data_IF_293637274286
#
_entry.id   IF_293637274286
#
_cell.length_a   1.000
_cell.length_b   1.000
_cell.length_c   1.000
_cell.angle_alpha   90.00
_cell.angle_beta   90.00
_cell.angle_gamma   90.00
#
_symmetry.space_group_name_H-M   'P 1'
#
loop_
_entity.id
_entity.type
_entity.pdbx_description
1 polymer ?
#
# COMPACT_ATOMS: atom_id res chain seq x y z
N UNK A 1 13.96 1.71 -19.66
CA UNK A 1 12.86 0.89 -20.92
C UNK A 1 13.38 0.99 -22.01
N UNK A 2 12.72 0.24 -22.68
CA UNK A 2 12.91 0.08 -24.88
C UNK A 2 12.24 1.57 -25.14
N UNK A 3 11.23 2.06 -24.60
CA UNK A 3 10.23 2.94 -24.87
C UNK A 3 10.26 4.19 -24.33
N UNK A 4 11.41 4.62 -23.26
CA UNK A 4 11.19 5.89 -22.76
C UNK A 4 9.96 6.42 -22.07
N UNK A 5 9.16 4.89 -21.63
CA UNK A 5 7.86 5.11 -20.91
C UNK A 5 7.59 5.54 -19.19
N UNK A 6 8.63 4.86 -18.54
CA UNK A 6 9.13 5.36 -17.57
C UNK A 6 10.28 5.68 -16.92
N UNK A 7 10.56 6.74 -15.89
CA UNK A 7 12.25 6.85 -15.07
C UNK A 7 12.76 5.41 -15.32
N UNK A 8 14.35 5.92 -15.20
CA UNK A 8 15.18 4.95 -15.11
C UNK A 8 15.10 4.50 -13.04
N UNK A 9 15.32 3.30 -12.59
CA UNK A 9 15.50 2.97 -11.50
C UNK A 9 13.81 3.05 -10.48
N UNK A 10 14.61 3.35 -9.44
CA UNK A 10 13.01 3.33 -8.25
C UNK A 10 13.08 4.37 -8.13
N UNK A 11 11.67 4.67 -7.97
CA UNK A 11 11.35 6.43 -7.20
C UNK A 11 11.01 6.34 -5.90
N UNK A 12 11.36 7.34 -5.19
CA UNK A 12 10.96 7.81 -3.80
C UNK A 12 9.34 7.99 -3.83
N UNK A 13 8.90 7.46 -2.79
CA UNK A 13 7.15 7.56 -2.56
C UNK A 13 6.48 8.72 -2.70
N UNK A 14 7.15 9.94 -2.58
CA UNK A 14 6.69 11.46 -2.52
C UNK A 14 6.85 11.32 -3.95
N UNK A 15 7.68 11.12 -4.95
CA UNK A 15 7.97 11.83 -6.21
C UNK A 15 7.05 10.83 -7.10
N UNK A 16 6.58 9.92 -6.62
CA UNK A 16 5.81 9.49 -7.76
C UNK A 16 4.32 9.95 -7.58
N UNK A 17 3.25 10.75 -6.17
CA UNK A 17 2.44 11.02 -6.23
C UNK A 17 2.85 12.74 -6.89
N UNK A 18 3.94 13.15 -6.83
CA UNK A 18 4.01 14.53 -7.31
C UNK A 18 3.99 14.69 -8.83
N UNK A 19 4.54 13.79 -9.29
CA UNK A 19 5.16 13.55 -11.03
C UNK A 19 3.42 13.39 -11.25
N UNK A 20 2.62 13.07 -11.04
CA UNK A 20 1.11 12.66 -11.37
C UNK A 20 0.87 13.32 -11.41
N UNK A 21 0.57 14.71 -10.14
CA UNK A 21 -0.04 15.53 -9.76
C UNK A 21 0.23 16.98 -10.90
N UNK A 22 1.61 16.71 -11.40
CA UNK A 22 2.51 17.46 -12.15
C UNK A 22 2.07 17.02 -13.71
N UNK A 23 1.32 15.91 -13.86
CA UNK A 23 1.44 15.45 -15.08
C UNK A 23 2.28 15.38 -16.07
N UNK A 24 3.05 14.73 -15.30
CA UNK A 24 4.55 13.92 -15.57
C UNK A 24 4.15 12.83 -15.91
N UNK A 25 3.42 12.06 -15.74
CA UNK A 25 3.38 10.79 -15.75
C UNK A 25 1.53 10.07 -16.00
N UNK A 26 1.51 9.44 -16.84
CA UNK A 26 0.14 9.33 -17.15
C UNK A 26 -0.67 8.30 -16.59
N UNK A 27 0.34 7.42 -15.60
CA UNK A 27 -0.22 6.28 -15.01
C UNK A 27 0.62 5.73 -13.38
N UNK A 28 0.08 6.13 -12.29
CA UNK A 28 0.72 5.93 -11.20
C UNK A 28 -0.13 4.83 -10.40
N UNK A 29 1.21 4.06 -9.89
CA UNK A 29 0.98 2.87 -8.98
C UNK A 29 1.15 3.40 -7.39
N UNK A 30 0.29 3.18 -6.89
CA UNK A 30 0.37 4.01 -5.35
C UNK A 30 -0.69 3.62 -4.15
N UNK A 31 -0.11 3.68 -2.54
CA UNK A 31 -0.99 3.35 -2.16
C UNK A 31 -2.09 4.14 -2.26
N UNK A 32 -3.66 3.08 -1.90
CA UNK A 32 -4.94 3.98 -1.88
C UNK A 32 -4.95 5.20 -0.80
N UNK A 33 -4.40 5.02 0.30
CA UNK A 33 -4.16 6.68 1.31
C UNK A 33 -3.74 7.78 0.31
N UNK A 34 -3.36 7.91 -0.53
CA UNK A 34 -3.43 8.75 -1.62
C UNK A 34 -4.33 9.36 -2.42
N UNK A 35 -5.40 8.66 -2.82
CA UNK A 35 -6.43 8.88 -2.92
C UNK A 35 -7.32 10.01 -2.99
N UNK A 36 -7.58 10.51 -1.95
CA UNK A 36 -8.11 12.11 -1.12
C UNK A 36 -7.37 12.92 -1.56
N UNK A 37 -5.72 13.11 -1.40
CA UNK A 37 -5.12 13.64 -1.79
C UNK A 37 -4.77 13.87 -3.33
N UNK A 38 -4.75 13.28 -4.17
CA UNK A 38 -5.24 13.35 -5.77
C UNK A 38 -6.44 13.53 -5.92
N UNK A 39 -7.68 13.19 -5.30
CA UNK A 39 -8.72 14.03 -5.68
C UNK A 39 -8.98 15.04 -5.36
N UNK A 40 -7.87 16.03 -4.62
CA UNK A 40 -8.01 17.40 -3.92
C UNK A 40 -7.18 18.23 -4.61
N UNK A 41 -6.04 17.21 -5.28
CA UNK A 41 -5.40 18.32 -5.68
C UNK A 41 -5.03 18.19 -7.41
N UNK A 42 -5.61 17.16 -8.20
CA UNK A 42 -5.44 16.90 -9.59
C UNK A 42 -6.15 17.85 -10.32
N UNK A 43 -5.60 18.44 -11.12
CA UNK A 43 -5.98 19.94 -12.30
C UNK A 43 -6.85 19.11 -13.30
N UNK A 44 -6.75 18.13 -13.53
CA UNK A 44 -7.16 17.12 -14.82
C UNK A 44 -8.59 15.82 -14.18
N UNK A 45 -9.16 15.68 -14.80
CA UNK A 45 -9.68 14.29 -15.07
C UNK A 45 -8.88 12.91 -14.91
N UNK A 46 -9.45 12.26 -13.66
CA UNK A 46 -7.95 11.01 -13.03
C UNK A 46 -9.43 9.69 -13.50
N UNK A 47 -8.99 8.71 -13.60
CA UNK A 47 -9.82 7.09 -13.16
C UNK A 47 -9.03 6.44 -11.71
N UNK A 48 -9.84 5.45 -11.52
CA UNK A 48 -9.17 4.42 -10.87
C UNK A 48 -9.40 3.02 -11.24
N UNK A 49 -8.35 2.00 -10.84
CA UNK A 49 -8.64 1.23 -11.79
C UNK A 49 -7.82 0.12 -10.87
N UNK A 50 -8.32 -1.57 -10.72
CA UNK A 50 -7.44 -2.34 -9.96
C UNK A 50 -6.06 -3.06 -10.92
N UNK A 51 -5.44 -3.01 -10.57
CA UNK A 51 -3.78 -3.11 -10.80
C UNK A 51 -4.34 -4.75 -11.97
N UNK A 52 -3.51 -4.11 -13.06
CA UNK A 52 -3.41 -5.05 -14.56
C UNK A 52 -3.41 -6.67 -13.60
N UNK A 53 -3.82 -7.64 -14.89
CA UNK A 53 -3.38 -9.17 -14.19
C UNK A 53 -2.55 -9.53 -15.68
N UNK A 54 -1.59 -10.44 -15.44
CA UNK A 54 -0.78 -10.98 -16.23
C UNK A 54 -1.76 -12.43 -16.24
N UNK A 55 -1.03 -13.57 -15.39
CA UNK A 55 -1.29 -14.89 -15.54
C UNK A 55 -2.46 -15.74 -14.21
N UNK A 56 -2.46 -13.84 -13.31
CA UNK A 56 -3.47 -14.10 -12.49
C UNK A 56 -4.02 -12.65 -11.53
N UNK A 57 -4.64 -12.24 -11.56
CA UNK A 57 -5.35 -10.80 -10.81
C UNK A 57 -4.39 -11.06 -8.92
N UNK A 58 -4.06 -10.17 -8.59
CA UNK A 58 -3.38 -10.12 -7.20
C UNK A 58 -2.73 -8.54 -7.07
N UNK A 59 -3.21 -8.70 -5.57
CA UNK A 59 -3.00 -6.86 -5.03
C UNK A 59 -2.26 -7.45 -3.70
N UNK A 60 -1.16 -6.59 -3.06
CA UNK A 60 -0.40 -7.22 -1.71
C UNK A 60 -1.56 -6.27 -0.98
N UNK A 61 -1.60 -6.66 0.36
CA UNK A 61 -2.22 -5.61 1.37
C UNK A 61 -1.68 -5.23 1.85
N UNK A 62 -1.27 -4.03 2.69
CA UNK A 62 -0.58 -3.23 3.71
C UNK A 62 -1.51 -2.31 4.56
N UNK A 63 -0.75 -1.97 5.61
CA UNK A 63 -1.56 -1.15 6.69
C UNK A 63 -0.94 -1.10 8.28
N UNK A 64 -1.68 0.16 8.79
CA UNK A 64 -1.26 0.12 10.60
C UNK A 64 -1.92 -0.96 10.86
N UNK A 65 -1.35 -1.30 12.10
CA UNK A 65 -2.25 -2.25 12.98
C UNK A 65 -2.37 -1.73 14.79
N UNK A 66 -3.46 -2.00 15.16
CA UNK A 66 -2.90 -1.32 16.63
C UNK A 66 -2.20 -2.37 17.32
N UNK A 67 -1.21 -2.20 18.44
CA UNK A 67 -0.99 -2.90 19.47
C UNK A 67 -1.05 -2.13 20.64
N UNK A 68 -1.60 -3.36 21.48
CA UNK A 68 -1.05 -2.93 22.88
C UNK A 68 0.15 -4.00 23.91
N UNK A 69 0.98 -3.05 24.35
CA UNK A 69 2.09 -3.98 24.79
C UNK A 69 1.61 -4.63 26.07
N UNK A 70 2.20 -5.76 26.38
CA UNK A 70 2.07 -7.05 27.57
C UNK A 70 2.28 -6.02 28.84
N UNK A 71 3.57 -5.29 28.65
CA UNK A 71 3.86 -5.01 30.03
C UNK A 71 2.94 -3.38 30.61
N UNK A 72 1.89 -3.30 29.87
CA UNK A 72 0.87 -1.98 30.22
C UNK A 72 -0.01 -2.48 31.50
N UNK A 73 0.12 -1.85 32.33
CA UNK A 73 -1.20 -1.84 32.96
C UNK A 73 -2.36 -2.16 32.76
N UNK A 74 -3.41 -2.98 33.58
CA UNK A 74 -4.79 -3.59 33.50
C UNK A 74 -5.90 -2.17 32.99
N UNK A 75 -5.09 -1.07 33.18
CA UNK A 75 -5.92 0.03 33.24
C UNK A 75 -5.87 0.44 31.93
N UNK A 76 -4.31 0.77 31.45
CA UNK A 76 -3.82 0.81 29.95
C UNK A 76 -4.33 0.37 28.99
N UNK A 77 -4.31 -1.00 29.13
CA UNK A 77 -4.92 -2.11 28.44
C UNK A 77 -6.53 -1.49 28.43
N UNK A 78 -7.38 -1.66 29.22
CA UNK A 78 -8.49 -0.96 28.79
C UNK A 78 -8.72 0.02 28.26
N UNK A 79 -8.07 1.23 28.67
CA UNK A 79 -8.15 2.41 28.04
C UNK A 79 -7.70 2.70 26.17
N UNK A 80 -6.39 1.50 26.26
CA UNK A 80 -6.13 1.39 24.88
C UNK A 80 -7.44 0.62 23.95
N UNK A 81 -8.23 -0.97 25.40
CA UNK A 81 -9.24 -1.18 23.74
C UNK A 81 -10.19 -0.25 23.73
N UNK A 82 -10.22 0.54 24.02
CA UNK A 82 -11.61 1.60 24.17
C UNK A 82 -11.31 2.66 23.06
N UNK A 83 -9.96 2.59 23.04
CA UNK A 83 -9.32 3.75 21.72
C UNK A 83 -9.66 3.22 20.46
N UNK A 84 -8.84 1.38 20.75
CA UNK A 84 -9.27 0.73 19.40
C UNK A 84 -10.76 0.45 18.64
N UNK A 85 -11.87 0.37 19.96
CA UNK A 85 -13.33 0.07 19.54
C UNK A 85 -13.60 1.49 18.85
N UNK A 86 -12.75 2.50 19.44
CA UNK A 86 -13.72 3.96 19.00
C UNK A 86 -12.86 4.26 17.59
N UNK A 87 -11.83 3.67 17.36
CA UNK A 87 -10.97 4.16 16.06
C UNK A 87 -11.84 3.08 14.73
N UNK A 88 -12.13 1.97 15.35
CA UNK A 88 -12.55 1.30 14.42
C UNK A 88 -14.24 0.84 14.37
N UNK A 89 -14.71 1.74 14.90
CA UNK A 89 -15.76 1.79 15.17
C UNK A 89 -16.57 2.03 13.35
N UNK A 90 -17.48 2.24 12.96
CA UNK A 90 -17.92 2.01 11.22
C UNK A 90 -17.93 3.20 10.84
N UNK A 91 -18.25 4.20 11.86
CA UNK A 91 -18.40 5.99 11.65
C UNK A 91 -16.88 6.41 11.79
N UNK A 92 -15.58 6.08 12.59
CA UNK A 92 -14.52 6.57 12.40
C UNK A 92 -14.16 5.73 11.07
N UNK A 93 -13.93 4.62 11.00
CA UNK A 93 -12.87 4.03 9.71
C UNK A 93 -14.10 4.46 8.53
N UNK A 94 -15.37 4.48 8.60
CA UNK A 94 -15.63 5.34 7.17
C UNK A 94 -14.95 7.08 6.79
N UNK A 95 -15.16 7.80 7.97
CA UNK A 95 -14.98 9.00 8.53
C UNK A 95 -12.77 8.77 7.52
N UNK A 96 -12.35 7.90 8.56
CA UNK A 96 -10.76 7.33 8.05
C UNK A 96 -10.63 7.16 6.42
N UNK A 97 -11.98 6.73 5.94
CA UNK A 97 -11.49 6.31 4.72
C UNK A 97 -11.90 7.36 3.81
N UNK A 98 -12.73 8.41 3.67
CA UNK A 98 -12.64 9.70 3.00
C UNK A 98 -11.77 10.68 3.10
N UNK A 99 -11.76 10.49 4.12
CA UNK A 99 -10.42 11.85 4.76
C UNK A 99 -8.82 11.44 4.08
N UNK A 100 -8.80 9.93 3.78
CA UNK A 100 -7.21 9.60 3.16
C UNK A 100 -7.46 9.08 1.85
N UNK A 101 -8.37 8.26 1.88
CA UNK A 101 -8.69 6.96 0.44
C UNK A 101 -8.34 5.71 1.06
N UNK A 102 -7.82 5.65 2.23
CA UNK A 102 -7.62 3.94 2.62
C UNK A 102 -9.51 3.47 2.52
N UNK A 103 -9.24 2.09 2.62
CA UNK A 103 -10.01 1.46 2.83
C UNK A 103 -10.84 1.22 3.74
N UNK A 104 -12.33 1.11 4.33
CA UNK A 104 -12.61 1.63 5.34
C UNK A 104 -12.70 -0.55 6.01
N UNK A 105 -11.99 -0.42 7.40
CA UNK A 105 -11.21 -1.65 8.02
C UNK A 105 -12.52 -2.71 8.20
N UNK A 106 -13.83 -2.43 7.71
CA UNK A 106 -15.29 -3.54 8.30
C UNK A 106 -16.15 -3.45 6.58
N UNK A 107 -16.86 -4.32 6.57
CA UNK A 107 -17.97 -3.95 6.12
C UNK A 107 -18.90 -3.04 6.51
N UNK A 108 -19.30 -2.99 7.50
CA UNK A 108 -20.23 -2.15 8.00
C UNK A 108 -19.73 -0.78 8.30
N UNK A 109 -18.46 -0.02 7.80
CA UNK A 109 -18.18 1.19 7.99
C UNK A 109 -18.52 1.33 6.01
N UNK A 110 -18.78 0.72 5.08
CA UNK A 110 -19.68 1.05 3.63
C UNK A 110 -21.15 0.89 3.76
N UNK A 111 -21.65 0.82 4.92
CA UNK A 111 -23.25 0.78 5.01
C UNK A 111 -23.43 2.36 5.77
N UNK A 112 -22.82 2.95 6.60
CA UNK A 112 -22.80 3.86 6.75
C UNK A 112 -23.32 5.11 5.97
N UNK A 113 -24.15 6.01 6.24
CA UNK A 113 -25.13 6.84 5.14
C UNK A 113 -23.48 7.74 4.64
N UNK A 114 -22.44 8.47 5.55
CA UNK A 114 -21.40 9.45 5.21
C UNK A 114 -20.87 8.37 3.85
N UNK A 115 -20.50 7.55 4.49
CA UNK A 115 -19.44 6.89 3.04
C UNK A 115 -20.42 5.88 2.27
N UNK A 116 -21.57 5.77 2.14
CA UNK A 116 -22.65 5.48 1.07
C UNK A 116 -22.44 7.02 -0.46
N UNK A 117 -22.65 7.94 0.60
CA UNK A 117 -22.97 9.35 -0.28
C UNK A 117 -22.05 9.20 -0.63
N UNK A 118 -20.87 9.14 0.00
CA UNK A 118 -19.17 9.35 -0.52
C UNK A 118 -18.92 8.48 -1.36
N UNK A 119 -19.33 7.58 -1.74
CA UNK A 119 -19.10 5.94 -2.44
C UNK A 119 -19.55 6.75 -3.99
N UNK A 120 -21.00 7.51 -3.62
CA UNK A 120 -21.97 7.78 -5.05
C UNK A 120 -21.51 8.67 -5.68
N UNK A 121 -21.14 9.75 -5.24
CA UNK A 121 -20.03 10.91 -5.29
C UNK A 121 -18.83 10.96 -6.34
N UNK A 122 -18.28 10.03 -5.67
CA UNK A 122 -17.22 9.87 -5.90
C UNK A 122 -16.66 7.98 -6.40
N UNK A 123 -17.17 7.14 -6.81
CA UNK A 123 -17.15 5.84 -7.37
C UNK A 123 -15.80 5.49 -7.47
N UNK A 124 -14.61 5.86 -7.49
CA UNK A 124 -13.71 5.33 -7.66
C UNK A 124 -12.91 5.07 -6.17
N UNK A 125 -13.63 5.33 -4.96
CA UNK A 125 -13.24 5.25 -3.63
C UNK A 125 -13.60 3.45 -2.98
N UNK A 126 -14.16 2.72 -3.92
CA UNK A 126 -14.68 1.63 -3.66
C UNK A 126 -13.56 0.65 -4.66
N UNK A 127 -12.79 1.31 -5.34
CA UNK A 127 -12.05 0.26 -6.42
C UNK A 127 -11.29 -0.87 -6.00
N UNK A 128 -10.37 -0.04 -4.68
CA UNK A 128 -9.57 -0.68 -4.20
C UNK A 128 -10.24 -2.16 -3.15
N UNK A 129 -11.07 -1.39 -2.39
CA UNK A 129 -12.16 -2.57 -1.78
C UNK A 129 -13.28 -3.97 -2.47
N UNK A 130 -13.16 -4.02 -3.90
CA UNK A 130 -13.24 -4.59 -4.48
C UNK A 130 -11.97 -5.49 -5.45
N UNK A 131 -10.68 -4.83 -5.40
CA UNK A 131 -9.52 -5.66 -5.47
C UNK A 131 -9.21 -6.43 -4.16
N UNK A 132 -9.95 -6.54 -3.34
CA UNK A 132 -9.43 -7.04 -2.07
C UNK A 132 -9.46 -8.94 -2.20
N UNK A 133 -10.81 -9.09 -3.59
CA UNK A 133 -11.24 -10.60 -3.63
C UNK A 133 -9.91 -11.07 -3.96
N UNK A 134 -8.97 -10.21 -4.72
CA UNK A 134 -7.38 -10.66 -4.79
C UNK A 134 -6.20 -10.80 -4.26
N UNK A 135 -6.74 -10.09 -2.90
CA UNK A 135 -5.27 -10.33 -2.18
C UNK A 135 -4.72 -11.33 -2.01
N UNK A 136 -3.18 -10.73 -1.48
CA UNK A 136 -2.51 -11.76 -1.32
C UNK A 136 -1.46 -10.77 -0.05
N UNK A 137 -0.71 -11.82 0.88
CA UNK A 137 -0.21 -11.49 2.08
C UNK A 137 1.15 -10.73 1.31
N UNK A 138 1.60 -9.82 1.97
CA UNK A 138 2.93 -9.13 1.71
C UNK A 138 3.84 -9.94 2.23
N UNK A 139 5.34 -10.33 1.50
CA UNK A 139 6.11 -11.04 2.31
C UNK A 139 6.40 -10.51 3.50
N UNK A 140 6.60 -11.54 4.62
CA UNK A 140 6.77 -11.83 5.45
C UNK A 140 7.59 -12.66 6.27
N UNK A 141 8.34 -11.93 6.80
CA UNK A 141 10.08 -12.98 7.46
C UNK A 141 10.53 -12.28 8.39
N UNK A 142 11.43 -12.86 9.37
CA UNK A 142 12.17 -12.70 10.29
C UNK A 142 12.97 -11.20 9.82
N UNK A 143 13.34 -10.17 10.12
CA UNK A 143 13.93 -9.17 9.47
C UNK A 143 13.49 -8.66 8.48
N UNK A 144 12.34 -8.63 8.37
CA UNK A 144 11.24 -8.24 6.64
C UNK A 144 11.75 -7.19 6.39
N UNK A 145 12.61 -5.73 7.10
CA UNK A 145 13.21 -4.66 6.80
C UNK A 145 14.36 -4.63 6.03
N UNK A 146 14.87 -5.80 6.60
CA UNK A 146 16.30 -6.24 5.97
C UNK A 146 16.23 -7.06 4.68
N UNK A 147 15.25 -8.08 4.52
CA UNK A 147 14.84 -8.68 3.20
C UNK A 147 14.76 -7.83 2.20
N UNK A 148 13.49 -7.40 2.70
CA UNK A 148 13.00 -5.79 1.76
C UNK A 148 14.37 -5.45 1.04
N UNK A 149 15.16 -4.50 1.82
CA UNK A 149 15.96 -3.86 1.47
C UNK A 149 17.00 -4.65 0.17
N UNK A 150 17.16 -5.75 0.42
CA UNK A 150 18.20 -6.57 -0.64
C UNK A 150 16.96 -6.99 -1.91
N UNK A 151 15.73 -6.98 -1.55
CA UNK A 151 14.87 -6.71 -2.83
C UNK A 151 15.43 -5.99 -3.79
N UNK A 152 14.85 -4.51 -3.25
CA UNK A 152 14.95 -3.06 -3.55
C UNK A 152 16.08 -2.89 -4.31
N UNK A 153 17.24 -3.25 -3.61
CA UNK A 153 18.88 -2.89 -4.07
C UNK A 153 18.85 -3.60 -5.14
N UNK A 154 18.50 -5.17 -5.00
CA UNK A 154 18.57 -5.63 -6.30
C UNK A 154 17.19 -5.49 -8.14
N UNK A 155 16.57 -5.34 -7.44
CA UNK A 155 15.37 -3.86 -8.13
C UNK A 155 16.11 -2.69 -9.17
N UNK A 156 16.67 -2.09 -8.14
CA UNK A 156 17.31 -0.36 -8.50
C UNK A 156 18.76 -0.87 -9.37
N UNK A 157 19.54 -2.04 -9.35
CA UNK A 157 20.57 -2.89 -9.61
C UNK A 157 20.00 -2.94 -11.25
N UNK A 158 19.19 -4.00 -11.32
CA UNK A 158 18.51 -3.77 -12.56
C UNK A 158 17.70 -3.44 -13.55
N UNK A 159 16.78 -2.44 -12.99
CA UNK A 159 16.60 -1.58 -13.44
C UNK A 159 17.11 0.15 -14.12
N UNK A 160 18.83 -0.11 -13.47
CA UNK A 160 19.93 0.73 -13.97
C UNK A 160 20.68 0.28 -15.05
N UNK A 161 20.49 -0.90 -14.97
CA UNK A 161 21.56 -2.14 -16.10
C UNK A 161 22.97 -1.90 -15.13
N UNK A 162 23.23 -2.02 -13.90
CA UNK A 162 24.46 -2.31 -13.25
C UNK A 162 24.55 -3.96 -13.65
N UNK A 163 23.46 -4.54 -13.22
CA UNK A 163 23.52 -5.94 -13.08
C UNK A 163 22.59 -6.64 -13.84
N UNK A 164 22.45 -7.49 -14.67
CA UNK A 164 21.05 -8.40 -15.05
C UNK A 164 20.76 -8.49 -13.98
N UNK A 165 18.56 -8.88 -14.28
CA UNK A 165 18.14 -8.99 -13.39
C UNK A 165 18.22 -10.01 -12.52
N UNK A 166 18.28 -11.48 -12.88
CA UNK A 166 18.97 -12.56 -12.74
C UNK A 166 20.42 -12.45 -11.73
N UNK A 167 21.29 -11.72 -12.16
CA UNK A 167 22.78 -11.76 -11.37
C UNK A 167 22.16 -10.66 -10.00
N UNK A 168 21.15 -10.00 -10.18
CA UNK A 168 20.85 -9.22 -9.05
C UNK A 168 19.91 -9.49 -8.04
N UNK A 169 18.51 -10.78 -8.32
CA UNK A 169 18.35 -11.21 -7.80
C UNK A 169 19.01 -12.37 -7.33
N UNK A 170 20.09 -13.48 -7.67
CA UNK A 170 20.62 -14.29 -7.47
C UNK A 170 21.52 -13.93 -5.95
N UNK A 171 21.78 -12.72 -5.96
CA UNK A 171 22.98 -12.12 -5.35
C UNK A 171 21.85 -11.68 -3.85
N UNK A 172 20.97 -11.05 -3.98
CA UNK A 172 19.74 -10.59 -3.05
C UNK A 172 19.20 -12.25 -1.95
N UNK A 173 18.96 -13.09 -3.21
CA UNK A 173 18.83 -14.04 -2.53
C UNK A 173 19.75 -15.01 -1.52
N UNK A 174 20.99 -15.40 -1.93
CA UNK A 174 21.78 -15.67 -0.97
C UNK A 174 22.41 -14.64 0.34
N UNK A 175 22.27 -13.04 0.13
CA UNK A 175 22.13 -12.51 1.09
C UNK A 175 21.05 -12.70 2.03
N UNK A 176 19.87 -13.01 1.45
CA UNK A 176 18.92 -13.19 2.47
C UNK A 176 18.78 -14.39 3.05
N UNK A 177 19.48 -15.68 2.29
CA UNK A 177 19.68 -16.74 3.35
C UNK A 177 20.78 -16.88 4.18
N UNK A 178 21.31 -15.71 4.20
CA UNK A 178 22.51 -15.95 5.21
C UNK A 178 21.74 -14.80 6.45
N UNK A 179 21.24 -14.26 5.90
CA UNK A 179 20.49 -13.48 7.13
C UNK A 179 19.66 -13.80 7.88
N UNK A 180 18.78 -15.13 7.00
CA UNK A 180 17.58 -15.94 7.85
C UNK A 180 18.19 -17.31 8.44
N UNK A 181 19.66 -17.60 8.25
CA UNK A 181 19.93 -18.66 8.57
C UNK A 181 19.92 -18.82 10.05
N UNK A 182 19.79 -17.99 11.13
CA UNK A 182 19.58 -18.23 12.41
C UNK A 182 18.39 -18.38 12.69
N UNK A 183 17.27 -18.44 11.93
CA UNK A 183 16.05 -18.81 12.21
C UNK A 183 15.22 -19.93 11.31
N UNK A 184 16.19 -20.62 10.78
CA UNK A 184 15.96 -21.81 10.02
C UNK A 184 16.38 -23.12 11.12
#
# INVERSE_FOLDING_TARGET
SKHNVMPSGTIEWGTLRKNFLEGKTAIMWHSTGNLTTVKKNAKFDFGVAMLPESKRRGTPTGGGNFYIFKQSSDEEKKASMRLIKFMTSPEQAAHWSMATGYMGVSPSSYQTEALRNYVKDFPPAVVARDQLNYATAELSTFQTGRVRKLLDDAIQSALTGNESPKQALEKAQKSAERLLRRYQ
#
